data_IF_854635970288
#
_entry.id   IF_854635970288
#
_cell.length_a   1.000
_cell.length_b   1.000
_cell.length_c   1.000
_cell.angle_alpha   90.00
_cell.angle_beta   90.00
_cell.angle_gamma   90.00
#
_symmetry.space_group_name_H-M   'P 1'
#
loop_
_entity.id
_entity.type
_entity.pdbx_description
1 polymer ?
#
# COMPACT_ATOMS: atom_id res chain seq x y z
N UNK A 1 -2.59 27.03 -16.53
CA UNK A 1 -2.31 25.63 -16.61
C UNK A 1 -1.67 25.48 -15.47
N UNK A 2 -1.54 24.52 -14.49
CA UNK A 2 -0.89 24.90 -13.23
C UNK A 2 0.62 24.15 -13.55
N UNK A 3 1.53 25.41 -12.48
CA UNK A 3 3.20 25.10 -12.61
C UNK A 3 3.83 25.45 -11.51
N UNK A 4 4.75 24.77 -11.13
CA UNK A 4 5.71 24.63 -10.24
C UNK A 4 4.97 24.55 -8.95
N UNK A 5 3.72 23.11 -9.21
CA UNK A 5 3.39 22.90 -7.66
C UNK A 5 3.86 21.23 -7.66
N UNK A 6 3.78 20.91 -6.41
CA UNK A 6 3.43 19.67 -6.12
C UNK A 6 2.36 18.94 -6.25
N UNK A 7 2.32 17.83 -7.13
CA UNK A 7 0.57 17.59 -6.97
C UNK A 7 0.85 15.97 -6.28
N UNK A 8 -0.18 15.74 -5.49
CA UNK A 8 -0.20 14.46 -4.95
C UNK A 8 -1.23 13.66 -5.69
N UNK A 9 -0.94 12.57 -5.56
CA UNK A 9 -1.83 11.99 -6.66
C UNK A 9 -2.32 10.52 -5.93
N UNK A 10 -3.76 10.03 -5.52
CA UNK A 10 -4.52 8.91 -4.69
C UNK A 10 -4.08 7.67 -5.99
N UNK A 11 -4.20 6.50 -5.68
CA UNK A 11 -4.24 5.51 -6.78
C UNK A 11 -5.70 5.02 -7.04
N UNK A 12 -6.70 4.99 -5.95
CA UNK A 12 -7.59 3.63 -5.64
C UNK A 12 -8.90 4.56 -5.95
N UNK A 13 -9.75 4.44 -7.18
CA UNK A 13 -11.03 5.54 -7.07
C UNK A 13 -10.69 6.74 -7.74
N UNK A 14 -9.31 7.20 -8.20
CA UNK A 14 -8.71 8.36 -8.69
C UNK A 14 -7.65 8.36 -10.03
N UNK A 15 -6.42 7.93 -10.26
CA UNK A 15 -5.69 7.57 -11.26
C UNK A 15 -6.22 6.15 -11.79
N UNK A 16 -6.08 5.28 -10.64
CA UNK A 16 -6.81 3.92 -11.62
C UNK A 16 -8.48 4.04 -11.06
N UNK A 17 -8.94 3.61 -12.73
CA UNK A 17 -10.32 3.23 -12.87
C UNK A 17 -11.20 1.81 -11.97
N UNK A 18 -12.20 1.26 -11.96
CA UNK A 18 -12.92 0.48 -11.01
C UNK A 18 -12.03 -0.65 -11.63
N UNK A 19 -11.54 -1.18 -12.86
CA UNK A 19 -11.20 -2.48 -13.26
C UNK A 19 -9.61 -2.31 -12.71
N UNK A 20 -8.78 -1.26 -12.00
CA UNK A 20 -7.61 -0.84 -11.79
C UNK A 20 -6.59 -0.91 -12.77
N UNK A 21 -6.99 0.25 -13.52
CA UNK A 21 -6.08 0.52 -14.98
C UNK A 21 -6.34 1.96 -15.25
N UNK A 22 -4.99 2.70 -15.54
CA UNK A 22 -5.25 4.00 -15.43
C UNK A 22 -5.91 4.15 -16.92
N UNK A 23 -6.69 5.10 -17.49
CA UNK A 23 -7.17 5.52 -18.99
C UNK A 23 -6.14 6.12 -19.30
N UNK A 24 -6.15 6.23 -20.94
CA UNK A 24 -5.37 6.40 -21.79
C UNK A 24 -5.77 8.42 -21.77
N UNK A 25 -6.63 8.75 -20.97
CA UNK A 25 -6.78 10.02 -21.15
C UNK A 25 -5.97 10.54 -19.84
N UNK A 26 -6.28 9.65 -18.46
CA UNK A 26 -5.77 9.95 -17.21
C UNK A 26 -4.21 10.06 -17.58
N UNK A 27 -3.64 9.07 -17.99
CA UNK A 27 -2.47 8.76 -18.50
C UNK A 27 -1.59 9.94 -18.82
N UNK A 28 -2.44 10.27 -20.12
CA UNK A 28 -1.67 11.30 -21.02
C UNK A 28 -1.96 13.07 -20.16
N UNK A 29 -2.75 12.96 -19.29
CA UNK A 29 -2.83 14.21 -18.25
C UNK A 29 -1.82 14.06 -17.50
N UNK A 30 -1.58 12.95 -16.74
CA UNK A 30 -0.18 12.66 -15.94
C UNK A 30 1.29 13.24 -16.63
N UNK A 31 1.32 12.97 -17.97
CA UNK A 31 2.47 13.56 -18.46
C UNK A 31 2.13 15.26 -18.91
N UNK A 32 1.34 15.41 -19.28
CA UNK A 32 0.84 16.93 -19.38
C UNK A 32 0.95 18.04 -18.21
N UNK A 33 0.98 17.08 -16.89
CA UNK A 33 1.15 17.79 -15.73
C UNK A 33 2.82 17.48 -15.14
N UNK A 34 3.36 16.48 -15.71
CA UNK A 34 4.58 16.13 -15.06
C UNK A 34 5.79 16.71 -15.66
N UNK A 35 5.39 18.20 -16.75
CA UNK A 35 6.31 18.66 -17.52
C UNK A 35 6.91 19.85 -16.86
N UNK A 36 5.88 20.47 -15.81
CA UNK A 36 6.07 21.77 -15.27
C UNK A 36 5.74 21.27 -13.98
N UNK A 37 5.24 20.27 -12.84
CA UNK A 37 5.04 19.69 -11.91
C UNK A 37 5.42 18.84 -11.23
N UNK A 38 5.74 18.78 -10.04
CA UNK A 38 6.44 17.66 -9.06
C UNK A 38 5.30 16.45 -9.15
N UNK A 39 4.93 15.49 -9.42
CA UNK A 39 4.10 14.41 -9.24
C UNK A 39 4.63 13.46 -8.15
N UNK A 40 3.34 13.32 -7.23
CA UNK A 40 3.80 12.00 -5.81
C UNK A 40 2.50 10.91 -5.84
N UNK A 41 2.73 10.09 -5.88
CA UNK A 41 1.79 9.25 -5.77
C UNK A 41 1.57 8.80 -4.08
N UNK A 42 0.65 8.77 -3.98
CA UNK A 42 -0.07 8.66 -2.28
C UNK A 42 -1.20 7.46 -2.16
N UNK A 43 -0.91 6.14 -1.36
CA UNK A 43 -2.02 4.92 -1.59
C UNK A 43 -2.11 4.58 -0.19
N UNK A 44 -3.08 3.68 -0.03
CA UNK A 44 -3.37 3.05 1.04
C UNK A 44 -2.48 1.97 1.27
N UNK A 45 -2.29 1.51 -0.50
CA UNK A 45 -1.82 0.13 -0.61
C UNK A 45 -0.07 0.08 -0.24
N UNK A 46 0.19 -1.20 0.30
CA UNK A 46 1.74 -1.32 0.17
C UNK A 46 2.81 -0.86 -0.63
N UNK A 47 3.92 -0.79 -0.69
CA UNK A 47 5.19 0.17 -1.57
C UNK A 47 5.04 -1.07 -2.83
N UNK A 48 5.01 -2.75 -2.70
CA UNK A 48 5.10 -3.59 -3.35
C UNK A 48 4.03 -3.50 -4.47
N UNK A 49 2.67 -3.36 -3.75
CA UNK A 49 1.68 -3.36 -4.62
C UNK A 49 1.52 -1.95 -5.58
N UNK A 50 2.29 -0.79 -4.91
CA UNK A 50 2.24 0.39 -5.35
C UNK A 50 3.34 0.72 -6.30
N UNK A 51 4.08 -0.25 -6.35
CA UNK A 51 5.41 -0.44 -7.34
C UNK A 51 4.99 -1.03 -8.88
N UNK A 52 4.08 -2.54 -8.33
CA UNK A 52 3.41 -3.26 -9.53
C UNK A 52 3.12 -2.32 -10.43
N UNK A 53 2.47 -1.33 -9.93
CA UNK A 53 1.63 0.19 -11.18
C UNK A 53 2.35 0.73 -11.65
N UNK A 54 3.71 1.63 -10.56
CA UNK A 54 4.50 2.24 -11.10
C UNK A 54 5.42 1.76 -12.83
N UNK A 55 5.54 0.62 -12.19
CA UNK A 55 6.25 -0.30 -13.17
C UNK A 55 5.40 -0.89 -14.30
N UNK A 56 4.30 -1.06 -14.37
CA UNK A 56 3.11 -1.57 -15.66
C UNK A 56 3.24 -0.38 -16.57
N UNK A 57 3.09 0.72 -15.77
CA UNK A 57 2.73 1.88 -16.93
C UNK A 57 4.21 3.28 -17.03
N UNK A 58 5.45 2.54 -16.37
CA UNK A 58 6.32 3.07 -16.34
C UNK A 58 6.35 4.59 -15.78
N UNK A 59 5.95 4.79 -14.77
CA UNK A 59 5.40 6.10 -14.16
C UNK A 59 6.52 6.35 -13.25
N UNK A 60 7.66 5.52 -13.08
CA UNK A 60 9.30 6.46 -12.79
C UNK A 60 9.45 7.48 -13.66
N UNK A 61 8.89 7.44 -14.77
CA UNK A 61 9.54 8.64 -15.90
C UNK A 61 9.06 10.09 -15.43
N UNK A 62 7.65 9.99 -14.17
CA UNK A 62 7.06 11.36 -14.70
C UNK A 62 6.28 11.38 -13.04
N UNK A 63 7.17 10.95 -12.15
CA UNK A 63 6.91 10.82 -10.93
C UNK A 63 7.98 11.21 -10.04
N UNK A 64 8.13 11.76 -8.90
CA UNK A 64 9.13 11.79 -8.42
C UNK A 64 9.75 10.58 -7.54
N UNK A 65 11.36 10.70 -6.91
CA UNK A 65 11.61 8.79 -6.90
C UNK A 65 11.20 9.15 -5.41
N UNK A 66 9.90 9.04 -4.65
CA UNK A 66 9.07 8.43 -4.13
C UNK A 66 7.56 8.70 -4.05
N UNK A 67 7.80 7.23 -3.60
CA UNK A 67 5.66 7.42 -3.14
C UNK A 67 5.74 6.73 -1.52
N UNK A 68 4.00 7.56 -1.13
CA UNK A 68 3.87 7.58 0.21
C UNK A 68 2.76 6.42 -0.37
N UNK A 69 2.85 5.30 1.15
CA UNK A 69 2.45 4.15 0.93
C UNK A 69 1.90 3.40 2.25
N UNK A 70 0.86 2.77 2.21
CA UNK A 70 0.16 2.54 3.75
C UNK A 70 0.01 3.52 4.45
N UNK A 71 -0.98 4.56 3.63
CA UNK A 71 -1.87 5.46 4.41
C UNK A 71 -0.79 6.46 4.78
N UNK A 72 0.10 6.65 4.56
CA UNK A 72 1.60 7.30 4.73
C UNK A 72 2.10 6.97 5.54
N UNK A 73 2.39 5.55 6.60
CA UNK A 73 3.11 4.68 7.01
C UNK A 73 4.49 4.42 6.63
N UNK A 74 4.72 4.40 5.36
CA UNK A 74 5.97 4.16 4.24
C UNK A 74 5.91 4.91 3.64
N UNK A 75 7.35 6.04 3.62
CA UNK A 75 7.97 6.47 2.13
C UNK A 75 8.85 5.45 1.43
N UNK A 76 8.62 5.35 0.47
CA UNK A 76 9.61 4.75 -0.38
C UNK A 76 10.17 5.05 -1.22
N UNK A 77 11.13 5.09 -1.35
CA UNK A 77 11.89 5.72 -3.03
C UNK A 77 12.77 5.01 -4.05
N UNK A 78 11.83 5.34 -4.85
CA UNK A 78 12.03 4.45 -6.28
C UNK A 78 13.48 4.03 -6.70
N UNK A 79 14.78 4.92 -6.61
CA UNK A 79 15.91 4.87 -7.08
C UNK A 79 16.76 4.04 -6.56
N UNK A 80 16.40 4.25 -4.84
CA UNK A 80 17.26 3.43 -3.99
C UNK A 80 16.70 1.72 -3.63
N UNK A 81 15.48 1.85 -4.41
CA UNK A 81 14.54 0.66 -3.86
C UNK A 81 14.42 -0.22 -2.47
N UNK A 82 13.96 1.34 -1.56
CA UNK A 82 13.84 0.86 -0.28
C UNK A 82 13.28 1.74 0.48
N UNK A 83 12.29 1.67 1.72
CA UNK A 83 11.64 2.26 2.36
C UNK A 83 12.39 3.11 3.51
N UNK A 84 11.81 4.70 2.93
CA UNK A 84 13.14 5.69 3.64
C UNK A 84 12.68 6.06 5.02
N UNK A 85 11.21 5.91 5.54
CA UNK A 85 10.92 6.04 6.49
C UNK A 85 9.62 5.01 6.46
N UNK A 86 9.54 4.58 7.86
CA UNK A 86 7.84 3.97 8.79
C UNK A 86 7.67 3.89 9.80
N UNK A 87 6.60 3.90 10.19
CA UNK A 87 6.00 3.93 11.21
C UNK A 87 5.34 2.57 11.46
N UNK A 88 5.46 2.22 12.62
CA UNK A 88 4.82 0.72 13.20
C UNK A 88 4.30 0.74 14.27
N UNK A 89 3.01 0.24 14.78
CA UNK A 89 2.69 0.23 15.78
C UNK A 89 3.57 -1.06 16.73
N UNK A 90 3.93 -1.30 18.03
CA UNK A 90 4.55 -1.79 18.96
C UNK A 90 3.49 -2.90 18.78
N UNK A 91 4.84 -4.51 18.75
CA UNK A 91 4.12 -5.42 19.13
C UNK A 91 3.27 -5.84 19.57
N UNK A 92 3.65 -5.16 21.05
CA UNK A 92 2.47 -5.34 22.35
C UNK A 92 1.21 -4.65 22.62
N UNK A 93 1.45 -3.94 21.75
CA UNK A 93 0.14 -3.09 21.34
C UNK A 93 -0.73 -3.55 20.15
N UNK A 94 -0.09 -4.54 18.90
CA UNK A 94 -0.56 -4.70 18.32
C UNK A 94 -1.32 -6.45 18.50
N UNK A 95 -0.79 -6.85 19.69
CA UNK A 95 -1.25 -8.28 19.98
C UNK A 95 -2.47 -8.06 21.40
N UNK A 96 -2.00 -7.21 21.74
CA UNK A 96 -3.74 -6.71 22.63
C UNK A 96 -4.52 -5.91 21.54
N UNK A 97 -4.50 -5.35 20.59
CA UNK A 97 -5.60 -5.05 19.70
C UNK A 97 -6.21 -6.51 18.71
N UNK A 98 -5.13 -7.13 18.49
CA UNK A 98 -5.53 -8.55 17.72
C UNK A 98 -6.58 -9.58 18.69
N UNK A 99 -6.22 -9.54 20.31
CA UNK A 99 -7.18 -10.08 21.30
C UNK A 99 -7.88 -9.10 21.54
N UNK A 100 -8.55 -8.20 21.43
CA UNK A 100 -9.74 -7.63 21.66
C UNK A 100 -10.39 -7.69 20.94
N UNK A 101 -10.21 -7.68 19.07
CA UNK A 101 -10.52 -7.93 18.18
C UNK A 101 -11.03 -9.33 18.00
N UNK A 102 -10.24 -10.41 18.47
CA UNK A 102 -10.63 -11.74 18.89
C UNK A 102 -11.70 -12.27 19.47
N UNK A 103 -11.74 -11.44 20.78
CA UNK A 103 -12.88 -11.22 22.05
C UNK A 103 -14.03 -11.05 21.35
N UNK A 104 -14.32 -10.38 20.40
CA UNK A 104 -15.61 -9.34 20.07
C UNK A 104 -15.61 -9.86 18.65
N UNK A 105 -14.90 -10.98 18.17
CA UNK A 105 -15.46 -11.67 17.02
C UNK A 105 -15.35 -11.08 15.80
N UNK A 106 -14.45 -10.00 15.82
CA UNK A 106 -14.24 -8.77 14.71
C UNK A 106 -13.10 -9.61 13.83
N UNK A 107 -13.57 -9.45 12.30
CA UNK A 107 -12.69 -9.64 11.52
C UNK A 107 -11.66 -8.58 11.18
N UNK A 108 -10.01 -9.04 11.33
CA UNK A 108 -9.28 -8.07 11.36
C UNK A 108 -8.00 -8.66 10.02
N UNK A 109 -7.21 -7.68 9.83
CA UNK A 109 -6.24 -8.29 9.09
C UNK A 109 -4.93 -7.29 9.37
N UNK A 110 -3.67 -7.35 9.29
CA UNK A 110 -2.13 -6.73 9.47
C UNK A 110 -1.80 -6.68 8.44
N UNK A 111 -0.85 -6.08 8.10
CA UNK A 111 0.42 -5.88 6.81
C UNK A 111 1.73 -5.55 7.43
N UNK A 112 2.40 -6.24 7.47
CA UNK A 112 3.53 -6.40 8.02
C UNK A 112 4.43 -5.52 6.49
N UNK A 113 6.21 -5.52 6.31
CA UNK A 113 6.97 -4.51 5.22
C UNK A 113 6.50 -6.15 4.05
N UNK A 114 5.83 -7.20 4.15
CA UNK A 114 6.07 -8.46 2.87
C UNK A 114 4.55 -9.11 3.42
N UNK A 115 4.06 -9.27 4.19
CA UNK A 115 3.20 -10.11 4.45
C UNK A 115 1.79 -9.53 5.00
N UNK A 116 0.36 -9.97 4.75
CA UNK A 116 -0.60 -10.23 5.48
C UNK A 116 -1.28 -10.92 6.44
N UNK A 117 -1.63 -10.82 7.17
CA UNK A 117 -1.71 -11.48 7.97
C UNK A 117 -3.73 -11.34 8.61
N UNK A 118 -3.99 -12.46 8.52
CA UNK A 118 -5.54 -12.52 8.58
C UNK A 118 -6.36 -13.42 9.50
N UNK A 119 -7.16 -12.97 10.47
CA UNK A 119 -8.13 -13.77 10.60
C UNK A 119 -9.28 -14.24 9.72
N UNK A 120 -9.38 -15.65 8.94
CA UNK A 120 -9.79 -15.95 8.37
C UNK A 120 -11.41 -16.87 8.69
N UNK A 121 -12.73 -16.54 9.44
CA UNK A 121 -13.89 -17.59 9.67
C UNK A 121 -14.32 -18.13 8.40
N UNK A 122 -14.94 -18.92 8.17
CA UNK A 122 -15.54 -19.26 7.17
C UNK A 122 -16.79 -18.53 6.96
N UNK A 123 -16.14 -17.85 5.79
CA UNK A 123 -17.52 -16.74 5.39
C UNK A 123 -18.27 -17.18 4.17
N UNK A 124 -19.18 -17.13 4.19
CA UNK A 124 -20.65 -17.36 3.36
C UNK A 124 -20.50 -16.22 2.23
N UNK A 125 -19.89 -14.93 2.42
CA UNK A 125 -20.37 -13.73 1.77
C UNK A 125 -19.47 -13.01 1.30
N UNK A 126 -19.29 -12.72 0.01
CA UNK A 126 -17.98 -12.48 -0.80
C UNK A 126 -17.21 -11.29 -0.28
N UNK A 127 -16.38 -11.21 0.51
CA UNK A 127 -15.22 -10.38 0.60
C UNK A 127 -14.44 -11.01 -0.62
N UNK A 128 -14.09 -10.32 -2.00
CA UNK A 128 -13.02 -10.42 -2.98
C UNK A 128 -12.09 -10.77 -2.00
N UNK A 129 -11.82 -11.74 -2.11
CA UNK A 129 -10.37 -12.30 -1.38
C UNK A 129 -9.70 -11.41 -2.48
N UNK A 130 -8.31 -10.32 -1.72
CA UNK A 130 -7.14 -10.07 -2.27
C UNK A 130 -6.52 -11.67 -2.91
N UNK A 131 -6.11 -11.38 -4.02
CA UNK A 131 -5.71 -12.14 -4.76
C UNK A 131 -4.12 -12.81 -4.42
N UNK A 132 -4.32 -12.96 -3.20
CA UNK A 132 -3.18 -13.66 -2.44
C UNK A 132 -3.03 -14.39 -1.30
N UNK A 133 -4.67 -14.37 -0.44
CA UNK A 133 -4.36 -14.61 0.70
C UNK A 133 -3.70 -16.27 0.84
N UNK A 134 -2.88 -16.85 0.47
CA UNK A 134 -2.40 -17.99 0.87
C UNK A 134 -3.15 -18.38 2.39
N UNK A 135 -3.62 -19.77 2.27
CA UNK A 135 -4.39 -20.58 3.01
C UNK A 135 -3.37 -20.07 4.57
N UNK A 136 -4.16 -19.22 5.24
CA UNK A 136 -3.63 -18.41 6.57
C UNK A 136 -2.93 -19.37 7.91
N UNK A 137 -1.67 -19.17 7.53
CA UNK A 137 -0.82 -19.51 9.02
C UNK A 137 -0.90 -18.47 9.28
N UNK A 138 -0.85 -18.12 10.84
CA UNK A 138 -0.16 -17.67 11.69
C UNK A 138 0.93 -17.61 12.03
N UNK A 139 1.86 -17.39 11.32
CA UNK A 139 3.11 -17.49 11.83
C UNK A 139 3.63 -16.48 13.13
N UNK A 140 3.39 -16.37 14.06
CA UNK A 140 3.92 -15.82 14.73
C UNK A 140 5.26 -15.97 14.95
N UNK A 141 6.30 -15.64 14.47
CA UNK A 141 7.69 -15.57 14.90
C UNK A 141 8.26 -15.18 15.98
N UNK A 142 8.54 -15.93 17.10
CA UNK A 142 8.64 -16.07 18.49
C UNK A 142 10.04 -15.97 18.02
N UNK A 143 10.67 -14.77 17.92
CA UNK A 143 12.12 -14.55 17.51
C UNK A 143 12.41 -13.49 18.99
N UNK A 144 12.47 -13.82 20.33
CA UNK A 144 13.48 -13.59 21.17
C UNK A 144 13.47 -14.47 22.40
N UNK A 145 14.31 -15.44 21.56
CA UNK A 145 15.06 -16.16 22.99
C UNK A 145 16.53 -15.91 22.57
N UNK A 146 16.74 -15.65 23.92
CA UNK A 146 18.69 -15.32 23.52
C UNK A 146 18.69 -13.96 25.15
N UNK A 147 19.04 -14.86 25.78
CA UNK A 147 19.83 -14.61 26.69
C UNK A 147 19.79 -13.37 27.53
#
# INVERSE_FOLDING_TARGET
MLKNKTIVIDLDGTLLNDEKKISDIDFKCLIDLSINNSIILASGRNYIETMKIVETYSLQNYIENLIICSNGQQIYSISKNKIRNSKHIETSKAINIINMLDKNNVYWYIIDNKNLFCKIQNYKHKIKPFQNCGKGRVLVSNQHKSA
#
